data_IF_236030683620
#
_entry.id   IF_236030683620
#
_cell.length_a   1.000
_cell.length_b   1.000
_cell.length_c   1.000
_cell.angle_alpha   90.00
_cell.angle_beta   90.00
_cell.angle_gamma   90.00
#
_symmetry.space_group_name_H-M   'P 1'
#
loop_
_entity.id
_entity.type
_entity.pdbx_description
1 polymer ?
#
# COMPACT_ATOMS: atom_id res chain seq x y z
N UNK A 1 2.95 -43.90 10.82
CA UNK A 1 3.62 -43.29 10.06
C UNK A 1 3.48 -42.00 10.33
N UNK A 2 4.92 -40.91 10.73
CA UNK A 2 5.09 -39.81 11.53
C UNK A 2 3.97 -38.63 10.05
N UNK A 3 3.96 -37.86 10.66
CA UNK A 3 3.00 -36.76 9.60
C UNK A 3 4.45 -35.89 9.22
N UNK A 4 4.60 -35.00 8.14
CA UNK A 4 5.23 -34.37 8.00
C UNK A 4 4.50 -32.67 7.38
N UNK A 5 5.00 -31.67 7.59
CA UNK A 5 4.61 -30.51 7.33
C UNK A 5 5.79 -29.68 6.22
N UNK A 6 5.36 -28.91 5.21
CA UNK A 6 6.08 -28.93 4.21
C UNK A 6 5.34 -27.12 3.96
N UNK A 7 6.46 -26.03 4.67
CA UNK A 7 5.68 -24.93 4.17
C UNK A 7 6.21 -24.32 2.99
N UNK A 8 5.62 -23.25 2.40
CA UNK A 8 5.77 -23.07 1.39
C UNK A 8 5.65 -21.27 1.59
N UNK A 9 6.94 -20.13 1.54
CA UNK A 9 6.66 -19.01 1.51
C UNK A 9 5.98 -18.27 0.99
N UNK A 10 5.96 -17.24 0.79
CA UNK A 10 5.16 -15.81 -0.03
C UNK A 10 6.01 -14.98 -0.74
N UNK A 11 6.01 -14.16 -1.61
CA UNK A 11 6.53 -13.30 -2.59
C UNK A 11 7.53 -12.59 -1.42
N UNK A 12 8.84 -11.71 -2.45
CA UNK A 12 9.20 -11.14 -2.16
C UNK A 12 10.66 -11.92 -0.96
N UNK A 13 10.26 -12.85 -0.36
CA UNK A 13 11.03 -13.79 0.65
C UNK A 13 12.04 -14.11 -0.44
N UNK A 14 12.97 -13.92 0.91
CA UNK A 14 14.60 -14.61 0.04
C UNK A 14 15.17 -15.02 1.29
N UNK A 15 16.69 -15.75 0.97
CA UNK A 15 17.62 -16.93 2.11
C UNK A 15 17.20 -16.13 3.55
N UNK A 16 18.04 -14.97 3.51
CA UNK A 16 18.42 -14.47 5.18
C UNK A 16 16.31 -14.64 5.38
N UNK A 17 15.82 -13.86 4.71
CA UNK A 17 14.33 -13.89 5.33
C UNK A 17 13.52 -15.13 5.55
N UNK A 18 13.70 -15.91 4.73
CA UNK A 18 12.98 -17.18 4.59
C UNK A 18 13.62 -18.05 5.64
N UNK A 19 15.14 -18.07 6.08
CA UNK A 19 16.07 -18.57 7.18
C UNK A 19 15.25 -18.16 8.77
N UNK A 20 14.89 -16.71 8.77
CA UNK A 20 14.12 -16.25 10.07
C UNK A 20 12.79 -16.55 10.45
N UNK A 21 12.14 -16.60 9.18
CA UNK A 21 10.79 -17.25 9.22
C UNK A 21 10.55 -19.13 9.76
N UNK A 22 11.90 -19.26 9.09
CA UNK A 22 12.26 -21.22 9.12
C UNK A 22 12.40 -21.02 10.90
N UNK A 23 13.29 -20.15 11.30
CA UNK A 23 13.76 -20.32 12.93
C UNK A 23 12.28 -20.21 13.27
N UNK A 24 11.69 -19.54 13.23
CA UNK A 24 10.29 -18.94 14.00
C UNK A 24 9.19 -20.37 13.90
N UNK A 25 9.27 -21.16 12.79
CA UNK A 25 8.44 -21.94 12.88
C UNK A 25 9.07 -23.62 13.22
N UNK A 26 10.25 -23.64 13.14
CA UNK A 26 11.30 -24.78 13.78
C UNK A 26 10.83 -24.75 15.45
N UNK A 27 11.03 -23.57 15.90
CA UNK A 27 10.74 -22.97 17.28
C UNK A 27 9.66 -23.20 17.83
N UNK A 28 8.38 -23.14 17.15
CA UNK A 28 6.64 -23.87 17.34
C UNK A 28 6.71 -24.96 16.97
N UNK A 29 7.03 -25.86 16.02
CA UNK A 29 7.02 -27.05 15.77
C UNK A 29 7.70 -28.30 17.23
N UNK A 30 8.77 -27.34 17.52
CA UNK A 30 9.68 -28.35 18.72
C UNK A 30 8.79 -28.20 19.51
N UNK A 31 8.18 -26.90 20.10
CA UNK A 31 7.79 -26.81 21.44
C UNK A 31 6.27 -27.63 21.28
N UNK A 32 5.11 -27.53 20.19
CA UNK A 32 3.70 -27.85 19.86
C UNK A 32 3.41 -29.28 19.34
N UNK A 33 4.35 -29.46 18.35
CA UNK A 33 4.06 -30.17 17.30
C UNK A 33 5.30 -31.51 17.37
N UNK A 34 5.73 -32.18 18.18
CA UNK A 34 7.08 -32.39 18.72
C UNK A 34 7.45 -34.22 17.77
N UNK A 35 5.90 -34.57 17.24
CA UNK A 35 6.11 -35.94 16.74
C UNK A 35 5.87 -35.82 14.87
N UNK A 36 5.61 -34.83 14.69
CA UNK A 36 5.88 -33.65 13.30
C UNK A 36 7.04 -32.98 12.48
N UNK A 37 7.09 -34.07 11.22
CA UNK A 37 8.41 -33.39 10.76
C UNK A 37 8.45 -32.01 10.17
N UNK A 38 8.89 -30.97 10.17
CA UNK A 38 8.67 -29.44 9.40
C UNK A 38 10.01 -29.47 8.46
N UNK A 39 9.42 -28.66 7.49
CA UNK A 39 10.50 -28.57 6.49
C UNK A 39 9.78 -27.79 5.97
N UNK A 40 11.01 -27.14 4.55
CA UNK A 40 10.65 -25.55 4.22
C UNK A 40 11.01 -25.50 2.58
N UNK A 41 10.15 -25.50 1.99
CA UNK A 41 10.37 -25.34 0.24
C UNK A 41 10.86 -23.59 0.19
N UNK A 42 11.90 -23.58 -0.10
CA UNK A 42 12.61 -22.38 -0.60
C UNK A 42 12.57 -22.18 -2.15
N UNK A 43 11.71 -21.34 -2.83
CA UNK A 43 11.60 -21.09 -4.15
C UNK A 43 12.10 -20.07 -4.68
N UNK A 44 12.35 -19.05 -4.07
CA UNK A 44 12.64 -17.82 -4.78
C UNK A 44 13.73 -17.47 -5.34
N UNK A 45 14.80 -18.73 -4.95
CA UNK A 45 16.17 -18.24 -6.15
C UNK A 45 15.65 -19.01 -7.41
N UNK A 46 15.50 -19.89 -7.74
CA UNK A 46 14.51 -21.20 -8.73
C UNK A 46 13.09 -20.29 -9.53
N UNK A 47 12.30 -19.80 -8.80
CA UNK A 47 11.43 -19.17 -9.51
C UNK A 47 11.06 -17.89 -9.33
N UNK A 48 11.47 -17.33 -8.11
CA UNK A 48 11.03 -15.94 -7.89
C UNK A 48 11.76 -14.66 -9.46
N UNK A 49 10.93 -13.67 -8.97
CA UNK A 49 11.40 -12.63 -10.16
C UNK A 49 12.89 -12.27 -9.32
N UNK A 50 13.39 -12.48 -10.59
CA UNK A 50 14.81 -11.82 -11.32
C UNK A 50 15.06 -10.82 -11.99
N UNK A 51 15.97 -9.80 -11.83
CA UNK A 51 16.09 -9.23 -13.42
C UNK A 51 17.91 -9.34 -13.93
N UNK A 52 17.66 -9.87 -15.20
CA UNK A 52 18.67 -9.45 -15.74
C UNK A 52 19.92 -8.77 -16.07
N UNK A 53 19.03 -7.38 -16.38
CA UNK A 53 19.66 -6.34 -15.62
C UNK A 53 19.03 -5.03 -15.48
N UNK A 54 19.66 -4.29 -15.21
CA UNK A 54 18.88 -3.10 -14.72
C UNK A 54 18.16 -1.90 -15.75
N UNK A 55 18.79 -2.08 -17.04
CA UNK A 55 18.74 -1.47 -17.96
C UNK A 55 17.18 -0.83 -18.20
N UNK A 56 16.51 -1.20 -18.21
CA UNK A 56 15.05 -0.67 -17.90
C UNK A 56 14.85 0.44 -16.79
N UNK A 57 15.59 0.67 -16.16
CA UNK A 57 15.46 2.03 -15.22
C UNK A 57 16.55 2.98 -15.18
N UNK A 58 16.18 4.01 -15.77
CA UNK A 58 16.91 5.32 -16.39
C UNK A 58 17.63 5.62 -15.01
N UNK A 59 19.10 5.29 -14.86
CA UNK A 59 19.94 6.17 -14.23
C UNK A 59 20.13 5.08 -12.96
N UNK A 60 19.37 3.79 -12.91
CA UNK A 60 20.09 2.88 -11.61
C UNK A 60 21.12 2.54 -10.80
N UNK A 61 22.25 2.56 -12.29
CA UNK A 61 23.30 2.31 -11.87
C UNK A 61 24.16 2.88 -10.89
N UNK A 62 23.35 4.88 -11.29
CA UNK A 62 24.11 5.81 -10.30
C UNK A 62 23.41 5.92 -9.03
N UNK A 63 21.98 6.08 -9.20
CA UNK A 63 21.11 6.93 -8.21
C UNK A 63 20.58 5.09 -7.21
N UNK A 64 20.51 4.29 -7.75
CA UNK A 64 19.84 3.05 -6.81
C UNK A 64 18.10 3.32 -7.48
N UNK A 65 18.09 4.03 -8.39
CA UNK A 65 17.03 4.29 -8.82
C UNK A 65 16.29 5.75 -8.37
N UNK A 66 17.04 5.93 -7.44
CA UNK A 66 16.57 7.56 -6.86
C UNK A 66 16.76 8.64 -7.98
N UNK A 67 16.02 9.82 -7.80
CA UNK A 67 16.68 10.99 -8.70
C UNK A 67 16.95 11.81 -8.02
N UNK A 68 18.42 12.62 -8.31
CA UNK A 68 19.06 13.32 -8.04
C UNK A 68 18.89 14.35 -8.70
N UNK A 69 18.41 15.16 -9.92
CA UNK A 69 18.28 16.11 -10.08
C UNK A 69 17.49 17.59 -9.30
N UNK A 70 18.10 18.22 -9.36
CA UNK A 70 17.33 19.93 -8.76
C UNK A 70 16.26 20.03 -9.33
N UNK A 71 15.61 19.88 -10.76
CA UNK A 71 14.59 19.86 -11.17
C UNK A 71 13.24 19.02 -10.56
N UNK A 72 13.50 18.21 -10.14
CA UNK A 72 12.79 17.51 -9.47
C UNK A 72 12.10 17.79 -7.90
N UNK A 73 12.67 18.84 -7.57
CA UNK A 73 12.40 19.12 -6.01
C UNK A 73 11.02 19.51 -6.13
N UNK A 74 10.65 20.40 -7.22
CA UNK A 74 8.80 20.54 -7.11
C UNK A 74 8.20 19.54 -7.27
N UNK A 75 8.20 19.00 -8.12
CA UNK A 75 7.61 17.57 -8.15
C UNK A 75 7.74 16.84 -6.37
N UNK A 76 8.36 16.61 -6.11
CA UNK A 76 8.70 16.19 -4.54
C UNK A 76 7.74 17.18 -3.86
N UNK A 77 8.03 18.45 -3.73
CA UNK A 77 6.89 18.92 -2.72
C UNK A 77 5.50 19.14 -2.61
N UNK A 78 5.06 18.45 -4.33
CA UNK A 78 3.74 18.31 -4.57
C UNK A 78 3.09 17.02 -4.59
N UNK A 79 4.17 16.22 -4.06
CA UNK A 79 3.94 14.81 -3.82
C UNK A 79 3.68 14.77 -2.07
N UNK A 80 3.62 15.86 -1.50
CA UNK A 80 3.71 15.89 -0.17
C UNK A 80 2.31 16.61 0.00
N UNK A 81 1.83 17.22 -0.75
CA UNK A 81 0.66 17.92 -0.82
C UNK A 81 -0.67 17.22 -1.53
N UNK A 82 -0.34 16.20 -2.30
CA UNK A 82 -0.91 15.23 -3.09
C UNK A 82 -1.28 13.85 -1.81
N UNK A 83 -0.39 14.04 -0.74
CA UNK A 83 -0.75 12.85 0.28
C UNK A 83 -1.58 13.28 0.96
N UNK A 84 -1.60 14.99 1.72
CA UNK A 84 -1.77 15.65 2.55
C UNK A 84 -2.27 16.93 2.46
N UNK A 85 -3.12 17.78 1.74
CA UNK A 85 -3.35 19.19 1.28
C UNK A 85 -3.35 20.48 2.01
N UNK A 86 -3.67 19.57 3.20
CA UNK A 86 -3.95 20.40 4.59
C UNK A 86 -2.69 20.89 5.50
N UNK A 87 -1.63 20.18 4.46
CA UNK A 87 -0.09 20.29 5.62
C UNK A 87 0.51 21.41 6.11
N UNK A 88 0.48 22.16 5.04
CA UNK A 88 1.02 23.95 4.46
C UNK A 88 0.36 24.55 5.81
N UNK A 89 -1.26 24.38 5.67
CA UNK A 89 -1.98 25.20 6.93
C UNK A 89 -1.35 24.96 8.54
N UNK A 90 -1.49 23.44 8.71
CA UNK A 90 -0.87 22.82 9.99
C UNK A 90 0.11 23.69 10.44
N UNK A 91 1.50 24.20 9.41
CA UNK A 91 2.48 24.10 9.81
C UNK A 91 2.58 25.98 9.89
N UNK A 92 1.53 26.62 9.39
CA UNK A 92 1.16 27.90 9.48
C UNK A 92 0.61 28.16 11.09
N UNK A 93 -0.20 27.49 11.32
CA UNK A 93 -0.80 27.03 12.01
C UNK A 93 0.27 26.71 14.05
N UNK A 94 0.84 26.33 13.82
CA UNK A 94 2.48 26.55 14.57
C UNK A 94 2.98 27.64 14.63
N UNK A 95 3.39 28.38 13.58
CA UNK A 95 3.94 29.58 13.57
C UNK A 95 3.68 30.36 14.79
N UNK A 96 4.51 31.31 15.49
CA UNK A 96 4.28 32.53 16.30
C UNK A 96 3.47 33.52 15.71
N UNK A 97 2.32 33.74 16.74
CA UNK A 97 1.11 34.24 16.12
C UNK A 97 1.93 36.00 16.15
N UNK A 98 1.73 36.39 14.60
CA UNK A 98 2.24 37.46 14.32
C UNK A 98 1.46 38.52 14.56
N UNK A 99 0.21 38.56 15.15
CA UNK A 99 -0.80 39.54 15.31
C UNK A 99 -0.52 40.97 15.67
N UNK A 100 0.34 41.92 14.89
CA UNK A 100 0.23 43.15 14.57
C UNK A 100 -1.52 43.36 14.78
N UNK A 101 -2.19 44.05 15.29
CA UNK A 101 -3.15 45.27 15.33
C UNK A 101 -2.69 46.40 14.58
N UNK A 102 -3.58 46.69 13.47
CA UNK A 102 -3.43 48.41 12.75
C UNK A 102 -4.10 49.57 13.09
N UNK A 103 -4.07 49.46 14.68
CA UNK A 103 -4.27 50.28 15.67
C UNK A 103 -5.77 49.89 16.26
N UNK A 104 -5.92 50.65 17.54
CA UNK A 104 -7.05 50.57 18.88
C UNK A 104 -8.27 49.72 17.95
N UNK A 105 -8.84 50.22 16.44
CA UNK A 105 -10.22 50.35 16.12
C UNK A 105 -9.90 49.37 14.70
N UNK A 106 -9.05 48.87 14.51
CA UNK A 106 -8.66 47.85 13.45
C UNK A 106 -9.01 46.44 14.16
N UNK A 107 -9.92 46.22 12.48
CA UNK A 107 -10.10 44.56 12.90
C UNK A 107 -9.07 43.28 12.58
N UNK A 108 -8.94 42.38 13.57
CA UNK A 108 -8.03 41.96 13.85
C UNK A 108 -7.69 40.90 12.57
N UNK A 109 -6.88 40.60 12.44
CA UNK A 109 -5.94 40.18 10.84
C UNK A 109 -6.27 38.50 10.84
N UNK A 110 -6.48 37.67 11.29
CA UNK A 110 -7.34 36.77 11.63
C UNK A 110 -8.56 36.46 11.11
N UNK A 111 -9.56 37.75 11.92
CA UNK A 111 -11.12 37.60 11.62
C UNK A 111 -11.11 38.32 9.81
N UNK A 112 -10.23 38.96 9.82
CA UNK A 112 -10.12 39.60 8.08
C UNK A 112 -9.68 38.37 7.34
N UNK A 113 -8.99 37.89 7.82
CA UNK A 113 -8.17 36.55 6.11
C UNK A 113 -9.59 35.36 6.48
N UNK A 114 -10.28 34.88 7.41
CA UNK A 114 -10.96 33.80 7.85
C UNK A 114 -12.27 34.68 7.17
N UNK A 115 -12.92 35.47 7.15
CA UNK A 115 -13.46 36.33 5.84
C UNK A 115 -13.45 36.46 4.68
N UNK A 116 -12.24 36.98 4.32
CA UNK A 116 -12.06 36.91 3.13
C UNK A 116 -12.23 35.49 2.22
N UNK A 117 -11.52 34.52 3.18
CA UNK A 117 -11.64 33.37 2.74
C UNK A 117 -13.26 32.51 2.89
N UNK A 118 -13.84 32.75 3.43
CA UNK A 118 -15.49 32.20 3.98
C UNK A 118 -16.44 33.03 2.79
N UNK A 119 -16.00 33.81 2.19
CA UNK A 119 -16.74 34.97 1.49
C UNK A 119 -16.48 34.54 -0.30
N UNK A 120 -15.09 34.42 -0.61
CA UNK A 120 -14.36 34.63 -1.60
C UNK A 120 -14.60 33.86 -2.37
N UNK A 121 -15.99 34.34 -3.29
CA UNK A 121 -16.60 33.24 -4.58
C UNK A 121 -15.17 33.31 -6.02
N UNK A 122 -15.39 32.35 -6.40
CA UNK A 122 -14.16 32.38 -7.53
C UNK A 122 -14.83 33.50 -9.07
N UNK A 123 -14.16 33.93 -9.53
CA UNK A 123 -13.80 34.98 -10.50
C UNK A 123 -14.30 33.85 -12.01
N UNK A 124 -15.09 34.61 -13.13
CA UNK A 124 -15.76 33.89 -14.02
C UNK A 124 -14.31 33.39 -15.12
N UNK A 125 -13.40 34.08 -14.91
CA UNK A 125 -12.15 34.29 -15.56
C UNK A 125 -11.52 32.35 -14.46
N UNK A 126 -11.10 32.50 -13.35
CA UNK A 126 -10.74 31.67 -12.85
C UNK A 126 -11.84 30.06 -12.74
N UNK A 127 -12.87 30.18 -12.83
CA UNK A 127 -14.11 29.32 -13.14
C UNK A 127 -13.73 28.65 -14.63
N UNK A 128 -13.45 29.75 -15.57
CA UNK A 128 -13.04 29.25 -16.99
C UNK A 128 -11.83 28.30 -16.93
N UNK A 129 -10.91 28.63 -16.57
CA UNK A 129 -9.23 27.93 -16.20
C UNK A 129 -9.60 26.77 -15.78
N UNK A 130 -10.88 26.64 -14.25
CA UNK A 130 -10.79 25.61 -13.60
C UNK A 130 -11.61 24.76 -14.88
N UNK A 131 -12.39 25.02 -15.70
CA UNK A 131 -13.26 24.01 -16.67
C UNK A 131 -12.48 23.82 -16.99
N UNK A 132 -11.49 24.44 -18.10
CA UNK A 132 -10.54 24.00 -18.76
C UNK A 132 -9.58 22.54 -18.30
N UNK A 133 -9.40 22.58 -17.33
CA UNK A 133 -8.73 21.40 -16.64
C UNK A 133 -9.42 20.57 -15.80
N UNK A 134 -10.59 20.48 -16.34
CA UNK A 134 -11.55 19.46 -15.56
C UNK A 134 -11.89 19.75 -14.22
N UNK A 135 -11.48 20.62 -13.45
CA UNK A 135 -10.91 20.41 -12.14
C UNK A 135 -12.51 21.41 -11.52
N UNK A 136 -13.60 22.01 -12.20
CA UNK A 136 -14.59 22.52 -11.18
C UNK A 136 -15.45 22.16 -10.35
N UNK A 137 -15.93 20.61 -10.48
CA UNK A 137 -16.44 20.15 -9.37
C UNK A 137 -15.28 19.69 -7.94
N UNK A 138 -14.24 19.41 -8.25
CA UNK A 138 -13.69 18.84 -7.31
C UNK A 138 -12.80 19.70 -6.97
N UNK A 139 -12.20 21.15 -7.13
CA UNK A 139 -12.46 22.62 -7.01
C UNK A 139 -13.49 23.13 -5.79
N UNK A 140 -14.66 22.71 -6.30
CA UNK A 140 -16.17 23.47 -5.48
C UNK A 140 -16.08 22.26 -4.43
N UNK A 141 -15.61 21.31 -4.44
CA UNK A 141 -15.48 20.38 -2.76
C UNK A 141 -14.24 20.62 -1.97
N UNK A 142 -12.75 21.05 -2.33
CA UNK A 142 -11.95 21.53 -1.73
C UNK A 142 -12.68 23.03 -1.33
N UNK A 143 -13.42 23.37 -1.60
CA UNK A 143 -13.96 24.92 -1.34
C UNK A 143 -14.51 24.94 -0.10
N UNK A 144 -15.01 23.90 -0.33
CA UNK A 144 -16.25 23.76 1.15
C UNK A 144 -15.71 23.04 1.96
N UNK A 145 -14.40 21.85 2.05
CA UNK A 145 -13.70 21.28 2.87
C UNK A 145 -12.55 22.55 3.47
N UNK A 146 -11.76 23.09 2.82
CA UNK A 146 -10.78 24.42 3.52
C UNK A 146 -11.53 25.06 3.93
N UNK A 147 -13.09 25.47 3.60
CA UNK A 147 -13.71 26.82 4.45
C UNK A 147 -13.98 26.06 6.23
N UNK A 148 -14.66 24.80 5.82
CA UNK A 148 -14.95 24.09 7.50
C UNK A 148 -13.56 23.85 8.24
N UNK A 149 -12.29 23.61 7.21
CA UNK A 149 -11.27 22.68 8.23
C UNK A 149 -10.77 23.36 9.35
N UNK A 150 -10.09 22.13 10.58
CA UNK A 150 -9.75 23.45 11.60
C UNK A 150 -8.40 24.15 11.44
N UNK A 151 -7.69 22.94 10.51
CA UNK A 151 -6.33 23.82 9.76
C UNK A 151 -6.32 25.13 9.69
N UNK A 152 -7.80 25.64 8.09
CA UNK A 152 -7.70 27.10 8.01
C UNK A 152 -7.65 27.84 9.61
N UNK A 153 -8.62 27.72 10.08
CA UNK A 153 -9.06 28.35 11.57
C UNK A 153 -7.59 28.57 12.26
N UNK A 154 -6.73 27.50 12.70
CA UNK A 154 -5.22 27.24 13.35
C UNK A 154 -4.53 28.62 12.24
N UNK A 155 -4.26 28.43 11.19
CA UNK A 155 -3.67 28.98 10.48
C UNK A 155 -3.92 30.62 10.37
N UNK A 156 -5.30 30.99 10.54
CA UNK A 156 -5.43 32.31 10.59
C UNK A 156 -4.83 33.15 11.86
N UNK A 157 -4.56 32.51 12.94
CA UNK A 157 -4.15 32.87 14.29
C UNK A 157 -2.79 33.69 13.92
N UNK A 158 -2.26 32.93 12.63
CA UNK A 158 -0.56 33.59 12.17
C UNK A 158 -0.82 34.68 11.36
N UNK A 159 -2.18 34.60 10.78
CA UNK A 159 -2.29 35.80 10.04
C UNK A 159 -1.43 37.50 9.92
N UNK A 160 -0.86 38.18 9.17
CA UNK A 160 -0.53 39.65 8.99
C UNK A 160 -1.62 39.58 8.36
N UNK A 161 -1.34 41.44 8.48
CA UNK A 161 -2.34 42.23 8.25
C UNK A 161 -3.06 41.90 6.52
N UNK A 162 -2.17 41.79 5.68
CA UNK A 162 -2.15 41.22 4.22
C UNK A 162 -2.67 40.27 4.12
N UNK A 163 -2.12 39.50 4.98
CA UNK A 163 -2.47 37.32 5.02
C UNK A 163 -1.83 36.94 3.62
N UNK A 164 -1.24 37.50 2.35
CA UNK A 164 -0.77 37.06 1.53
C UNK A 164 -0.09 35.15 1.53
N UNK A 165 0.55 35.16 2.44
CA UNK A 165 1.36 34.17 1.97
C UNK A 165 0.43 33.13 2.29
N UNK A 166 -0.75 33.58 3.51
CA UNK A 166 -1.48 32.62 3.79
C UNK A 166 -2.58 32.49 2.79
N UNK A 167 -2.98 33.00 2.12
CA UNK A 167 -4.12 32.69 1.11
C UNK A 167 -3.19 32.37 -0.16
N UNK A 168 -2.18 32.14 -0.60
CA UNK A 168 -0.58 31.40 -1.06
C UNK A 168 -1.20 29.89 -0.70
N UNK A 169 -0.86 29.89 0.34
CA UNK A 169 -0.94 28.23 0.89
C UNK A 169 -1.98 27.82 0.94
N UNK A 170 -2.85 28.71 1.21
CA UNK A 170 -5.03 28.09 0.91
C UNK A 170 -4.91 27.52 -0.75
N UNK A 171 -4.07 28.56 -1.19
CA UNK A 171 -4.47 28.23 -3.12
C UNK A 171 -3.81 26.62 -3.60
N UNK A 172 -2.44 26.49 -3.13
CA UNK A 172 -1.72 25.41 -2.94
C UNK A 172 -2.36 24.13 -2.09
N UNK A 173 -3.16 24.35 -0.93
CA UNK A 173 -4.20 23.66 -0.56
C UNK A 173 -5.79 23.06 -1.67
N UNK A 174 -5.85 24.10 -2.42
CA UNK A 174 -7.30 23.79 -3.31
C UNK A 174 -6.81 23.22 -4.37
N UNK A 175 -6.07 23.52 -4.80
CA UNK A 175 -5.22 22.94 -6.00
C UNK A 175 -4.80 21.69 -5.97
N UNK A 176 -3.87 21.47 -4.51
CA UNK A 176 -3.80 19.37 -4.55
C UNK A 176 -4.72 18.68 -4.08
N UNK A 177 -5.87 19.85 -3.37
CA UNK A 177 -7.20 18.97 -3.18
C UNK A 177 -8.08 18.40 -4.38
N UNK A 178 -7.88 19.49 -5.18
CA UNK A 178 -8.91 18.92 -6.57
C UNK A 178 -8.08 17.94 -7.39
N UNK A 179 -7.07 18.42 -6.95
CA UNK A 179 -5.97 17.26 -8.13
C UNK A 179 -6.23 15.79 -8.00
N UNK A 180 -6.08 15.85 -6.02
CA UNK A 180 -6.25 14.70 -5.55
C UNK A 180 -7.86 13.48 -5.65
N UNK A 181 -8.49 14.31 -5.57
CA UNK A 181 -9.87 14.24 -5.88
C UNK A 181 -10.58 14.27 -7.25
N UNK A 182 -10.00 14.18 -8.79
CA UNK A 182 -10.18 13.49 -9.79
C UNK A 182 -10.08 12.34 -9.33
N UNK A 183 -8.97 11.37 -8.97
CA UNK A 183 -9.09 10.11 -8.41
C UNK A 183 -8.60 9.36 -9.94
N UNK A 184 -9.06 8.85 -10.75
CA UNK A 184 -8.91 8.10 -11.64
C UNK A 184 -9.18 8.94 -13.16
N UNK A 185 -9.54 10.15 -13.08
CA UNK A 185 -9.56 11.11 -14.07
C UNK A 185 -8.47 11.77 -14.78
N UNK A 186 -8.32 12.54 -15.75
CA UNK A 186 -6.90 12.92 -16.44
C UNK A 186 -6.79 13.93 -15.26
N UNK A 187 -5.51 14.22 -15.05
CA UNK A 187 -4.87 14.73 -14.26
C UNK A 187 -4.64 16.17 -15.25
N UNK A 188 -4.37 17.41 -14.55
CA UNK A 188 -3.27 18.63 -15.66
C UNK A 188 -1.75 18.16 -15.31
N UNK A 189 -1.24 18.42 -15.75
CA UNK A 189 0.73 18.30 -15.83
C UNK A 189 0.54 19.08 -15.21
N UNK A 190 2.50 18.89 -14.38
CA UNK A 190 2.90 20.33 -13.71
C UNK A 190 2.70 21.97 -14.40
N UNK A 191 2.82 21.60 -15.77
CA UNK A 191 2.64 22.93 -16.23
C UNK A 191 1.12 23.65 -15.71
N UNK A 192 0.63 22.57 -16.57
CA UNK A 192 -1.18 23.22 -16.37
C UNK A 192 -1.37 23.35 -14.80
N UNK A 193 -1.28 22.60 -13.62
CA UNK A 193 -1.23 22.63 -12.42
C UNK A 193 -1.00 24.13 -11.51
N UNK A 194 0.69 24.63 -12.48
CA UNK A 194 0.88 25.70 -11.91
C UNK A 194 0.07 27.26 -12.63
N UNK A 195 -0.34 26.96 -13.92
CA UNK A 195 -1.18 27.72 -14.44
C UNK A 195 -2.86 27.78 -13.71
N UNK A 196 -3.21 26.93 -12.91
CA UNK A 196 -4.39 27.02 -11.99
C UNK A 196 -4.20 27.39 -11.06
N UNK A 197 -3.05 27.27 -10.25
CA UNK A 197 -2.46 27.96 -9.29
C UNK A 197 -1.97 29.43 -9.28
N UNK A 198 -1.33 29.79 -10.12
CA UNK A 198 -1.21 31.29 -10.70
C UNK A 198 -2.50 31.76 -10.11
N UNK A 199 -3.36 31.45 -11.66
CA UNK A 199 -5.08 31.69 -11.40
C UNK A 199 -5.76 32.14 -10.17
N UNK A 200 -5.61 31.31 -9.27
CA UNK A 200 -6.22 30.97 -7.63
C UNK A 200 -5.54 31.98 -6.69
N UNK A 201 -4.00 32.06 -7.05
CA UNK A 201 -3.65 32.90 -6.22
C UNK A 201 -3.92 34.26 -6.34
N UNK A 202 -3.83 34.72 -7.89
CA UNK A 202 -4.14 35.76 -8.22
C UNK A 202 -5.58 36.22 -8.36
N UNK A 203 -6.60 35.32 -7.75
CA UNK A 203 -8.06 35.54 -7.70
C UNK A 203 -7.96 35.99 -6.26
N UNK A 204 -7.37 35.17 -5.36
CA UNK A 204 -6.91 35.59 -4.16
C UNK A 204 -6.38 36.96 -3.45
N UNK A 205 -5.75 37.31 -4.48
CA UNK A 205 -5.12 38.86 -4.12
C UNK A 205 -4.01 37.74 -3.10
N UNK A 206 -3.02 37.03 -3.43
CA UNK A 206 -2.10 36.15 -2.56
C UNK A 206 -0.59 36.73 -3.55
N UNK A 207 -0.52 36.85 -4.48
CA UNK A 207 0.35 37.30 -5.10
C UNK A 207 1.30 38.49 -5.04
N UNK A 208 2.53 38.68 -4.39
CA UNK A 208 3.31 39.44 -4.44
C UNK A 208 4.66 39.21 -5.59
N UNK A 209 5.81 40.26 -5.72
CA UNK A 209 6.53 39.98 -6.47
C UNK A 209 7.38 39.22 -6.43
N UNK A 210 7.64 39.09 -5.01
CA UNK A 210 8.38 37.43 -4.53
C UNK A 210 7.26 36.06 -3.05
N UNK A 211 7.40 35.72 -3.36
CA UNK A 211 7.16 34.05 -2.30
C UNK A 211 7.94 34.47 -1.24
N UNK A 212 7.05 34.31 -0.15
CA UNK A 212 8.33 34.61 0.78
C UNK A 212 8.86 33.16 0.64
N UNK A 213 9.94 32.88 1.00
CA UNK A 213 11.53 32.39 1.52
C UNK A 213 10.62 30.45 2.03
N UNK A 214 10.66 31.04 3.31
CA UNK A 214 9.70 30.21 4.51
C UNK A 214 8.35 29.43 4.15
N UNK A 215 7.84 29.99 2.90
CA UNK A 215 6.68 29.25 2.54
C UNK A 215 7.56 28.15 1.39
N UNK A 216 8.59 28.28 0.69
CA UNK A 216 9.20 27.50 0.23
C UNK A 216 10.04 26.47 1.27
N UNK A 217 10.34 26.54 2.26
CA UNK A 217 11.32 26.17 3.30
C UNK A 217 9.58 25.01 4.06
N UNK A 218 8.34 25.23 4.03
CA UNK A 218 7.61 24.16 4.75
C UNK A 218 7.49 23.27 3.57
N UNK A 219 7.96 23.37 2.11
CA UNK A 219 7.81 21.79 1.13
C UNK A 219 9.34 21.91 1.39
N UNK A 220 10.44 22.06 1.64
CA UNK A 220 11.77 21.46 1.75
C UNK A 220 12.01 20.06 2.89
N UNK A 221 10.93 20.86 4.46
CA UNK A 221 11.60 19.77 5.20
C UNK A 221 11.11 18.33 5.23
N UNK A 222 10.83 17.82 4.05
CA UNK A 222 10.40 16.14 3.71
C UNK A 222 11.30 15.78 2.94
N UNK A 223 12.39 16.97 1.99
CA UNK A 223 13.22 16.57 1.04
C UNK A 223 14.29 14.83 1.08
N UNK A 224 13.98 14.48 1.87
CA UNK A 224 14.92 12.87 2.06
C UNK A 224 14.26 11.67 1.65
N UNK A 225 13.37 11.36 0.95
CA UNK A 225 13.21 10.02 0.56
C UNK A 225 14.22 9.35 0.17
N UNK A 226 14.78 7.95 0.70
CA UNK A 226 15.71 7.53 0.15
C UNK A 226 14.45 6.37 -0.82
N UNK A 227 14.53 6.70 -2.13
CA UNK A 227 13.39 6.20 -2.89
C UNK A 227 13.34 4.58 -3.60
N UNK A 228 14.87 4.43 -3.53
CA UNK A 228 15.51 2.92 -4.14
C UNK A 228 14.86 1.89 -3.52
N UNK A 229 15.29 1.59 -2.23
CA UNK A 229 15.17 0.47 -1.27
C UNK A 229 13.82 0.28 -1.06
N UNK A 230 12.94 1.06 -0.83
CA UNK A 230 11.31 0.79 -0.45
C UNK A 230 10.69 0.32 -2.19
N UNK A 231 11.25 1.08 -3.26
CA UNK A 231 10.69 0.32 -4.69
C UNK A 231 11.01 -0.57 -4.66
N UNK A 232 12.45 -0.95 -4.33
CA UNK A 232 12.76 -2.91 -4.82
C UNK A 232 12.18 -3.61 -4.14
N UNK A 233 11.32 -3.27 -2.98
CA UNK A 233 10.57 -4.50 -2.04
C UNK A 233 9.01 -4.84 -2.93
N UNK A 234 8.97 -3.17 -3.16
CA UNK A 234 7.70 -3.24 -3.68
C UNK A 234 7.47 -4.36 -5.36
N UNK A 235 8.61 -3.51 -5.99
CA UNK A 235 9.12 -4.21 -7.65
C UNK A 235 8.97 -5.38 -7.02
N UNK A 236 10.12 -5.94 -6.57
CA UNK A 236 10.28 -7.51 -6.65
C UNK A 236 9.05 -8.72 -6.16
N UNK A 237 7.96 -7.79 -5.35
CA UNK A 237 7.06 -8.66 -4.35
C UNK A 237 6.00 -8.72 -5.43
N UNK A 238 5.63 -7.84 -6.54
CA UNK A 238 4.90 -7.54 -7.73
C UNK A 238 5.61 -8.61 -8.68
N UNK A 239 6.77 -8.51 -8.78
CA UNK A 239 7.77 -9.24 -9.52
C UNK A 239 7.30 -10.86 -9.59
N UNK A 240 7.69 -11.25 -8.13
CA UNK A 240 7.05 -12.66 -7.87
C UNK A 240 5.68 -13.12 -8.49
N UNK A 241 4.34 -12.02 -8.37
CA UNK A 241 3.61 -11.90 -8.31
C UNK A 241 3.17 -12.31 -10.14
N UNK A 242 3.97 -11.48 -10.70
CA UNK A 242 3.51 -12.15 -12.32
C UNK A 242 4.28 -12.73 -12.83
N UNK A 243 5.20 -13.03 -12.27
CA UNK A 243 6.04 -14.35 -13.06
C UNK A 243 5.51 -15.25 -12.78
N UNK A 244 5.17 -15.51 -11.33
CA UNK A 244 4.27 -16.90 -11.15
C UNK A 244 2.81 -16.87 -12.05
N UNK A 245 2.01 -15.86 -12.29
CA UNK A 245 0.78 -15.51 -13.19
C UNK A 245 0.87 -15.88 -14.69
N UNK A 246 2.69 -15.62 -14.85
CA UNK A 246 2.71 -15.98 -16.60
C UNK A 246 3.45 -17.43 -16.81
N UNK A 247 4.64 -18.24 -15.49
CA UNK A 247 5.02 -18.98 -15.35
C UNK A 247 5.16 -20.06 -14.57
N UNK A 248 4.09 -20.21 -13.63
CA UNK A 248 3.53 -20.66 -12.64
C UNK A 248 3.96 -22.25 -12.08
N UNK A 249 4.15 -23.21 -13.08
CA UNK A 249 4.48 -24.10 -13.50
C UNK A 249 5.45 -25.04 -12.83
N UNK A 250 7.11 -23.90 -13.09
CA UNK A 250 8.21 -24.95 -12.38
C UNK A 250 8.07 -24.26 -10.86
N UNK A 251 6.88 -23.21 -10.38
CA UNK A 251 6.86 -23.20 -8.91
C UNK A 251 6.36 -24.57 -8.30
N UNK A 252 4.80 -25.36 -9.24
CA UNK A 252 4.44 -26.12 -9.26
C UNK A 252 5.37 -27.83 -8.64
N UNK A 253 5.76 -27.46 -9.95
CA UNK A 253 7.25 -28.78 -9.95
C UNK A 253 8.12 -28.75 -8.58
N UNK A 254 8.51 -27.64 -8.29
CA UNK A 254 9.44 -27.49 -7.04
C UNK A 254 9.03 -27.51 -5.70
N UNK A 255 7.73 -27.19 -5.49
CA UNK A 255 6.63 -27.95 -4.55
C UNK A 255 6.61 -29.67 -4.62
N UNK A 256 6.33 -30.15 -5.45
CA UNK A 256 6.22 -31.25 -5.87
C UNK A 256 7.22 -32.27 -5.40
N UNK A 257 8.13 -31.93 -5.99
CA UNK A 257 9.77 -32.26 -5.67
C UNK A 257 9.92 -32.28 -4.14
N UNK A 258 9.90 -30.93 -3.73
CA UNK A 258 9.84 -31.02 -2.09
C UNK A 258 9.05 -31.80 -1.23
N UNK A 259 7.90 -32.45 -1.56
CA UNK A 259 7.30 -33.08 -0.82
C UNK A 259 7.88 -34.54 -0.87
N UNK A 260 8.25 -34.85 -2.38
CA UNK A 260 8.54 -36.44 -2.79
C UNK A 260 10.14 -36.28 -1.26
N UNK A 261 10.86 -35.52 -1.39
CA UNK A 261 11.75 -35.30 -0.95
C UNK A 261 11.94 -35.31 0.65
N UNK A 262 10.52 -34.72 0.92
CA UNK A 262 10.07 -35.44 2.33
C UNK A 262 10.26 -36.68 3.19
N UNK A 263 11.20 -37.03 3.87
CA UNK A 263 11.56 -38.52 4.65
C UNK A 263 10.42 -38.75 4.83
N UNK A 264 10.25 -40.36 4.45
CA UNK A 264 9.31 -41.28 5.28
C UNK A 264 8.10 -41.13 4.18
N UNK A 265 6.99 -42.63 4.31
CA UNK A 265 6.03 -42.28 3.49
C UNK A 265 4.79 -42.00 4.09
N UNK A 266 4.77 -40.85 5.41
CA UNK A 266 4.15 -40.42 6.09
C UNK A 266 3.13 -39.76 5.38
N UNK A 267 1.66 -39.12 5.19
CA UNK A 267 1.22 -38.28 4.78
C UNK A 267 1.79 -36.81 5.25
N UNK A 268 1.57 -36.08 4.65
CA UNK A 268 2.02 -34.78 4.19
C UNK A 268 0.89 -33.61 4.41
N UNK A 269 1.26 -32.29 4.77
CA UNK A 269 0.35 -31.37 5.17
C UNK A 269 1.37 -30.22 4.17
N UNK A 270 0.60 -29.45 3.26
CA UNK A 270 0.89 -28.28 2.68
C UNK A 270 1.07 -26.94 3.82
N UNK A 271 1.92 -26.22 4.37
CA UNK A 271 1.17 -25.13 4.94
C UNK A 271 1.92 -24.05 4.06
N UNK A 272 0.86 -23.21 3.06
CA UNK A 272 1.26 -22.38 2.28
C UNK A 272 1.03 -20.69 2.92
N UNK A 273 1.89 -19.92 2.78
CA UNK A 273 1.74 -18.51 3.05
C UNK A 273 1.90 -17.10 1.83
N UNK A 274 0.60 -16.45 1.66
CA UNK A 274 0.53 -15.56 0.99
C UNK A 274 0.54 -16.07 -0.79
N UNK A 275 1.08 -15.88 -1.42
CA UNK A 275 1.46 -16.48 -2.93
C UNK A 275 1.74 -17.78 -2.69
N UNK A 276 2.57 -18.73 -1.67
CA UNK A 276 2.63 -20.12 -1.43
C UNK A 276 1.24 -20.51 -1.42
N UNK A 277 0.83 -19.70 -0.58
CA UNK A 277 -0.61 -20.88 -0.48
C UNK A 277 -1.37 -20.84 -2.01
N UNK A 278 -1.56 -19.68 -2.32
CA UNK A 278 -1.90 -19.68 -3.88
C UNK A 278 -1.20 -20.73 -4.93
N UNK A 279 -0.06 -21.14 -4.77
CA UNK A 279 0.72 -21.80 -5.32
C UNK A 279 0.02 -23.66 -5.08
N UNK A 280 0.27 -23.17 -4.05
CA UNK A 280 -0.28 -24.58 -3.34
C UNK A 280 -1.65 -25.50 -3.90
N UNK A 281 -2.49 -24.00 -3.73
CA UNK A 281 -4.07 -24.68 -4.28
C UNK A 281 -3.95 -24.96 -6.01
N UNK A 282 -3.49 -24.48 -6.51
CA UNK A 282 -2.68 -24.27 -8.37
C UNK A 282 -2.33 -25.66 -8.09
N UNK A 283 -1.94 -26.53 -7.46
CA UNK A 283 -0.78 -27.54 -7.65
C UNK A 283 -1.80 -28.69 -6.92
N UNK A 284 -2.31 -28.30 -6.54
CA UNK A 284 -3.51 -29.58 -5.80
C UNK A 284 -4.74 -29.66 -6.78
N UNK A 285 -4.96 -28.70 -7.55
CA UNK A 285 -6.32 -28.40 -7.89
C UNK A 285 -5.54 -29.06 -9.35
N UNK A 286 -4.69 -28.84 -10.14
CA UNK A 286 -4.22 -29.33 -11.23
C UNK A 286 -3.33 -30.81 -10.99
N UNK A 287 -2.39 -30.89 -10.24
CA UNK A 287 -1.95 -32.64 -10.32
C UNK A 287 -1.15 -32.85 -8.63
N UNK A 288 -1.93 -32.96 -7.98
CA UNK A 288 -1.58 -33.01 -6.26
C UNK A 288 -0.58 -34.03 -6.57
N UNK A 289 0.58 -34.06 -5.16
CA UNK A 289 1.64 -35.48 -4.65
C UNK A 289 0.68 -36.30 -3.99
N UNK A 290 0.69 -37.50 -4.85
CA UNK A 290 0.13 -38.51 -3.62
C UNK A 290 0.18 -38.65 -2.34
N UNK A 291 1.71 -37.78 -1.17
CA UNK A 291 1.74 -37.72 -0.24
C UNK A 291 0.69 -37.31 0.32
N UNK A 292 -0.02 -35.75 -0.24
CA UNK A 292 -0.27 -34.38 0.07
C UNK A 292 -1.80 -34.77 0.65
N UNK A 293 -2.09 -34.87 1.80
CA UNK A 293 -3.85 -35.19 1.92
C UNK A 293 -4.41 -33.86 2.82
N UNK A 294 -3.38 -32.62 2.94
CA UNK A 294 -4.14 -31.62 3.97
C UNK A 294 -3.29 -30.08 3.18
N UNK A 295 -4.26 -29.23 3.19
CA UNK A 295 -3.71 -27.62 3.13
C UNK A 295 -4.23 -26.52 4.27
N UNK A 296 -3.19 -26.45 4.75
CA UNK A 296 -3.34 -25.23 5.09
C UNK A 296 -2.83 -24.01 4.56
N UNK A 297 -3.68 -22.82 4.03
CA UNK A 297 -3.33 -21.71 3.77
C UNK A 297 -3.65 -20.32 4.83
N UNK A 298 -2.31 -19.53 4.64
CA UNK A 298 -2.34 -18.19 6.00
C UNK A 298 -1.92 -17.22 5.19
N UNK A 299 -2.86 -16.10 5.39
CA UNK A 299 -2.72 -14.88 4.39
C UNK A 299 -2.85 -14.93 2.98
N UNK A 300 -3.55 -15.95 2.68
CA UNK A 300 -4.22 -16.13 1.11
C UNK A 300 -5.15 -15.55 0.50
N UNK A 301 -4.78 -15.25 -0.88
CA UNK A 301 -5.14 -14.76 -1.58
C UNK A 301 -6.36 -15.68 -2.70
N UNK A 302 -6.23 -16.78 -2.59
CA UNK A 302 -6.66 -18.46 -3.18
C UNK A 302 -8.22 -17.64 -3.79
N UNK A 303 -8.81 -17.23 -2.52
CA UNK A 303 -10.29 -17.15 -2.64
C UNK A 303 -10.92 -16.45 -3.67
N UNK A 304 -10.06 -14.63 -3.58
CA UNK A 304 -10.48 -13.27 -4.48
C UNK A 304 -9.99 -14.20 -5.67
N UNK A 305 -8.63 -14.65 -5.94
CA UNK A 305 -8.14 -14.99 -7.34
C UNK A 305 -9.02 -16.01 -8.21
N UNK A 306 -9.36 -16.93 -7.52
CA UNK A 306 -10.53 -17.53 -8.34
C UNK A 306 -11.38 -16.75 -8.52
N UNK A 307 -12.55 -15.53 -7.75
CA UNK A 307 -14.07 -14.59 -7.90
C UNK A 307 -13.02 -13.93 -9.33
N UNK A 308 -11.95 -13.65 -9.46
CA UNK A 308 -11.47 -12.65 -10.74
C UNK A 308 -10.65 -12.98 -11.90
N UNK A 309 -11.12 -14.25 -11.75
CA UNK A 309 -10.60 -15.48 -12.86
C UNK A 309 -9.03 -15.40 -13.14
N UNK A 310 -8.31 -15.16 -11.59
CA UNK A 310 -6.68 -15.13 -11.61
C UNK A 310 -5.99 -16.12 -11.34
N UNK A 311 -6.75 -17.02 -10.44
CA UNK A 311 -6.50 -18.39 -10.28
C UNK A 311 -6.07 -19.39 -11.40
N UNK A 312 -4.87 -20.02 -11.62
CA UNK A 312 -4.54 -20.86 -12.59
C UNK A 312 -5.06 -22.08 -12.83
N UNK A 313 -5.61 -22.58 -12.04
CA UNK A 313 -6.04 -23.94 -12.01
C UNK A 313 -7.28 -24.07 -12.18
N UNK A 314 -8.15 -22.97 -11.57
CA UNK A 314 -9.67 -23.43 -11.69
C UNK A 314 -10.59 -21.95 -11.66
N UNK A 315 -11.51 -21.65 -12.93
CA UNK A 315 -11.70 -20.74 -13.22
C UNK A 315 -13.28 -20.15 -12.64
N UNK A 316 -13.59 -19.71 -12.17
CA UNK A 316 -14.95 -19.28 -11.76
C UNK A 316 -15.68 -19.75 -12.83
N UNK A 317 -16.90 -19.93 -12.64
CA UNK A 317 -18.24 -20.58 -11.62
C UNK A 317 -17.50 -22.18 -10.95
N UNK A 318 -16.12 -22.79 -12.01
CA UNK A 318 -16.13 -24.39 -11.56
C UNK A 318 -15.51 -24.73 -9.83
N UNK A 319 -16.21 -25.39 -9.40
CA UNK A 319 -15.33 -25.68 -8.35
C UNK A 319 -13.88 -26.50 -7.91
N UNK A 320 -13.86 -26.78 -6.86
CA UNK A 320 -12.20 -27.82 -6.83
C UNK A 320 -12.67 -28.94 -7.70
N UNK A 321 -11.33 -29.97 -8.11
CA UNK A 321 -12.02 -30.77 -9.36
C UNK A 321 -11.68 -32.10 -7.95
N UNK A 322 -12.72 -32.90 -8.03
CA UNK A 322 -12.71 -34.61 -6.78
C UNK A 322 -11.35 -35.16 -6.11
N UNK A 323 -10.29 -34.94 -6.63
CA UNK A 323 -9.21 -35.11 -6.62
C UNK A 323 -8.37 -33.97 -5.20
N UNK A 324 -8.80 -32.77 -5.12
CA UNK A 324 -8.69 -31.84 -4.40
C UNK A 324 -8.43 -32.82 -2.87
N UNK A 325 -7.88 -32.33 -2.33
CA UNK A 325 -7.87 -32.64 -0.48
C UNK A 325 -8.77 -32.16 0.02
N UNK A 326 -9.88 -32.81 0.22
CA UNK A 326 -10.99 -32.40 1.50
C UNK A 326 -10.80 -31.54 2.81
N UNK A 327 -9.59 -31.81 3.04
CA UNK A 327 -9.02 -31.00 4.60
C UNK A 327 -8.32 -30.05 3.82
N UNK A 328 -8.54 -28.75 3.93
CA UNK A 328 -8.30 -27.55 3.34
C UNK A 328 -8.59 -26.38 5.02
N UNK A 329 -7.86 -26.08 5.54
CA UNK A 329 -8.11 -24.77 6.61
C UNK A 329 -6.92 -23.71 6.04
N UNK A 330 -8.18 -22.71 5.99
CA UNK A 330 -8.01 -21.26 5.85
C UNK A 330 -7.64 -20.10 6.79
N UNK A 331 -6.61 -19.55 7.14
CA UNK A 331 -6.28 -18.60 8.29
C UNK A 331 -6.18 -17.15 7.92
N UNK A 332 -7.14 -16.32 8.04
CA UNK A 332 -7.28 -14.71 7.31
C UNK A 332 -7.51 -13.91 8.74
N UNK A 333 -6.81 -12.62 8.27
CA UNK A 333 -7.01 -11.41 9.37
C UNK A 333 -7.56 -10.13 8.34
N UNK A 334 -8.65 -9.79 9.00
CA UNK A 334 -9.56 -8.62 8.15
C UNK A 334 -8.67 -7.51 7.77
N UNK A 335 -7.45 -7.26 8.79
CA UNK A 335 -6.57 -5.76 8.96
C UNK A 335 -5.73 -6.37 7.54
N UNK A 336 -5.00 -7.34 7.02
CA UNK A 336 -4.52 -8.21 6.23
C UNK A 336 -5.09 -7.69 4.99
N UNK A 337 -4.56 -6.81 4.34
CA UNK A 337 -5.52 -6.45 2.67
C UNK A 337 -5.26 -7.53 1.84
N UNK A 338 -4.38 -8.41 2.15
CA UNK A 338 -3.97 -9.57 0.74
C UNK A 338 -4.44 -10.91 1.42
N UNK A 339 -5.17 -11.14 2.45
CA UNK A 339 -5.66 -11.97 3.41
C UNK A 339 -7.00 -12.23 2.74
N UNK A 340 -7.85 -13.46 2.27
CA UNK A 340 -9.34 -13.38 1.88
C UNK A 340 -9.96 -14.79 2.66
N UNK A 341 -10.75 -14.92 2.98
CA UNK A 341 -11.64 -16.46 2.94
C UNK A 341 -11.63 -16.97 1.82
N UNK A 342 -11.87 -18.09 2.10
CA UNK A 342 -12.00 -18.91 0.84
C UNK A 342 -13.40 -20.38 0.71
N UNK A 343 -13.94 -19.75 1.87
CA UNK A 343 -15.17 -20.37 1.58
C UNK A 343 -16.08 -20.28 -0.01
N UNK A 344 -15.40 -19.76 -0.88
CA UNK A 344 -15.77 -19.82 -2.38
C UNK A 344 -15.63 -21.13 -2.97
N UNK A 345 -14.85 -21.99 -2.32
CA UNK A 345 -15.00 -23.61 -2.89
C UNK A 345 -15.50 -24.31 -2.47
N UNK A 346 -16.73 -24.08 -1.08
CA UNK A 346 -17.40 -24.91 -0.89
C UNK A 346 -17.17 -24.90 0.44
N UNK A 347 -17.94 -26.85 0.89
CA UNK A 347 -17.84 -26.33 2.13
C UNK A 347 -16.81 -27.24 2.75
N UNK A 348 -15.57 -27.56 2.15
CA UNK A 348 -14.61 -28.60 2.38
C UNK A 348 -13.16 -27.55 2.46
N UNK A 349 -13.76 -26.40 2.94
CA UNK A 349 -12.61 -25.07 3.39
C UNK A 349 -13.21 -24.84 4.52
N UNK A 350 -12.70 -24.97 5.79
CA UNK A 350 -12.95 -24.19 6.70
C UNK A 350 -11.96 -23.31 7.14
N UNK A 351 -12.88 -21.75 6.86
CA UNK A 351 -11.86 -20.26 7.08
C UNK A 351 -12.27 -20.44 8.82
N UNK A 352 -10.72 -19.65 9.31
CA UNK A 352 -10.44 -19.00 10.63
C UNK A 352 -10.15 -17.97 10.36
N UNK A 353 -11.11 -17.23 11.30
CA UNK A 353 -10.61 -15.21 11.30
C UNK A 353 -9.57 -15.62 12.32
N UNK A 354 -8.71 -14.67 12.22
CA UNK A 354 -7.81 -14.47 13.21
C UNK A 354 -8.17 -12.52 13.33
N UNK A 355 -7.16 -12.34 14.82
CA UNK A 355 -6.51 -10.41 14.47
C UNK A 355 -5.05 -10.42 15.15
N UNK A 356 -4.04 -9.78 14.28
CA UNK A 356 -2.90 -10.07 14.55
C UNK A 356 -2.24 -8.91 14.75
N UNK A 357 -3.51 -8.18 15.70
CA UNK A 357 -3.41 -6.56 15.71
C UNK A 357 -2.33 -5.55 15.14
N UNK A 358 -2.41 -5.30 14.25
CA UNK A 358 -1.40 -4.72 13.66
C UNK A 358 -2.14 -3.92 12.33
N UNK A 359 -2.30 -3.08 11.76
CA UNK A 359 -2.60 -2.55 10.49
C UNK A 359 -1.37 -3.52 9.35
N UNK A 360 -2.18 -3.17 7.81
CA UNK A 360 -1.34 -3.51 6.77
C UNK A 360 -0.16 -2.73 6.88
N UNK A 361 0.81 -2.90 6.23
CA UNK A 361 1.69 -4.22 6.05
C UNK A 361 1.96 -5.55 6.39
N UNK A 362 2.37 -4.39 8.25
CA UNK A 362 2.27 -5.22 9.09
C UNK A 362 1.75 -6.84 9.59
N UNK A 363 0.22 -6.59 9.50
CA UNK A 363 -0.53 -7.65 9.69
C UNK A 363 -0.21 -9.10 8.92
N UNK A 364 0.16 -9.01 7.51
CA UNK A 364 0.98 -9.93 6.38
C UNK A 364 1.53 -11.01 7.01
N UNK A 365 2.53 -10.60 7.48
CA UNK A 365 3.65 -11.22 8.18
C UNK A 365 3.74 -11.58 9.80
N UNK A 366 2.74 -11.20 10.65
CA UNK A 366 2.54 -10.96 11.80
C UNK A 366 2.11 -12.26 12.56
N UNK A 367 1.46 -13.23 11.61
CA UNK A 367 0.78 -14.83 11.87
C UNK A 367 1.27 -15.65 12.69
N UNK A 368 3.01 -15.55 12.37
CA UNK A 368 3.77 -16.47 13.25
C UNK A 368 3.75 -16.21 14.73
N UNK A 369 3.94 -15.22 14.97
CA UNK A 369 3.84 -14.53 16.22
C UNK A 369 2.56 -14.82 17.12
N UNK A 370 1.45 -14.69 16.39
CA UNK A 370 0.04 -15.04 16.90
C UNK A 370 -0.79 -16.76 17.33
N UNK A 371 -0.52 -17.25 18.78
CA UNK A 371 -0.71 -18.08 18.91
C UNK A 371 -2.31 -19.00 18.82
N UNK A 372 -2.98 -17.78 18.38
CA UNK A 372 -4.46 -18.65 17.96
C UNK A 372 -4.61 -18.95 16.52
N UNK A 373 -3.00 -18.52 15.93
CA UNK A 373 -2.93 -19.61 14.20
C UNK A 373 -2.85 -20.93 14.62
N UNK A 374 -1.75 -21.28 15.52
CA UNK A 374 -1.52 -22.79 15.68
C UNK A 374 -2.68 -23.22 16.76
N UNK A 375 -3.52 -22.41 17.41
CA UNK A 375 -4.44 -22.98 18.22
C UNK A 375 -5.92 -23.44 17.05
N UNK A 376 -5.82 -22.78 15.90
CA UNK A 376 -6.29 -23.48 14.85
C UNK A 376 -5.76 -24.37 13.98
N UNK A 377 -4.53 -24.57 13.58
CA UNK A 377 -3.92 -25.34 12.95
C UNK A 377 -3.75 -26.59 13.82
N UNK A 378 -3.82 -26.91 14.97
CA UNK A 378 -3.35 -27.79 15.81
C UNK A 378 -4.25 -29.30 15.00
N UNK A 379 -5.46 -29.16 14.88
CA UNK A 379 -6.00 -30.55 14.49
C UNK A 379 -5.46 -30.56 13.04
N UNK A 380 -4.90 -30.10 12.34
CA UNK A 380 -4.46 -30.09 11.38
C UNK A 380 -3.20 -30.43 11.12
N UNK A 381 -2.29 -30.28 11.88
CA UNK A 381 -0.95 -30.68 11.73
C UNK A 381 -0.52 -31.88 12.26
N UNK A 382 -1.89 -32.24 13.38
CA UNK A 382 -1.69 -33.34 14.14
C UNK A 382 -2.31 -34.89 13.54
#
# INVERSE_FOLDING_TARGET
>A
MARSVLFVHGTGVRAKSFDETMGVLSGVFAERFRDVRFRGCYWADAEGASSASQASVPGYETSGGGIADPEDEQPAMWRVLYTDPWRELRLLGLQKATARRAGPRAEPAEQVFLRGIQQWEPSPDLRKTLTGYGLSAAFDEALARVRASAELRAAAKTAEIDAHAHRYVVARALVAYAIVALGEAPAPTGAGRNVVLEAVARDLDAIRKKVPGWVQDLGTLYLRSRRGKHIDAITRMLGDILRYQAHGEGLHELIARSVDDVPGDGPVTLLGHSLGGIACVDLLATEPPERVDRLITVGSQAGYFHEIGALRSVEAPAGLPEHFPRRWLNIHDPQDMLSYPASVFGPWVTDVQVSNGQPFPTSHSAYWGNPHVWEAAASWIG
#
